data_IF_648812765347
#
_entry.id   IF_648812765347
#
_cell.length_a   1.000
_cell.length_b   1.000
_cell.length_c   1.000
_cell.angle_alpha   90.00
_cell.angle_beta   90.00
_cell.angle_gamma   90.00
#
_symmetry.space_group_name_H-M   'P 1'
#
loop_
_entity.id
_entity.type
_entity.pdbx_description
1 polymer ?
#
# COMPACT_ATOMS: atom_id res chain seq x y z
N UNK A 1 6.99 23.71 1.00
CA UNK A 1 7.66 22.77 1.01
C UNK A 1 7.12 21.52 0.64
N UNK A 2 6.49 21.24 -0.50
CA UNK A 2 6.02 19.73 -0.32
C UNK A 2 6.87 18.28 -0.26
N UNK A 3 7.20 17.89 0.82
CA UNK A 3 8.66 16.89 1.30
C UNK A 3 8.19 15.87 0.28
N UNK A 4 8.47 14.87 -0.63
CA UNK A 4 8.53 13.78 -1.19
C UNK A 4 8.16 13.00 -0.25
N UNK A 5 7.28 12.37 0.20
CA UNK A 5 7.13 11.23 0.93
C UNK A 5 7.61 10.07 0.13
N UNK A 6 8.49 9.26 0.89
CA UNK A 6 8.99 8.00 0.41
C UNK A 6 9.00 7.23 1.08
N UNK A 7 8.31 6.00 0.27
CA UNK A 7 7.97 4.55 1.14
C UNK A 7 9.51 3.63 1.22
N UNK A 8 10.47 4.12 0.89
CA UNK A 8 11.91 3.58 0.96
C UNK A 8 12.16 3.50 2.24
N UNK A 9 11.65 4.88 3.03
CA UNK A 9 12.18 4.85 4.57
C UNK A 9 11.46 4.54 5.80
N UNK A 10 10.16 3.68 5.28
CA UNK A 10 9.61 2.86 5.92
C UNK A 10 9.71 1.99 6.70
N UNK A 11 9.29 1.64 8.09
CA UNK A 11 9.93 0.12 8.62
C UNK A 11 9.18 -0.98 7.79
N UNK A 12 9.60 -2.32 7.58
CA UNK A 12 8.80 -3.80 7.33
C UNK A 12 7.55 -3.57 8.57
N UNK A 13 6.92 -4.06 8.46
CA UNK A 13 5.63 -4.05 9.49
C UNK A 13 4.47 -4.64 9.00
N UNK A 14 3.12 -4.23 9.83
CA UNK A 14 1.91 -4.35 10.15
C UNK A 14 1.13 -2.53 9.81
N UNK A 15 0.64 -2.45 9.09
CA UNK A 15 0.07 -1.37 8.92
C UNK A 15 -1.19 -1.26 8.80
N UNK A 16 -2.53 -0.56 9.03
CA UNK A 16 -3.54 -0.38 9.29
C UNK A 16 -3.38 1.10 8.34
N UNK A 17 -3.97 1.61 7.29
CA UNK A 17 -4.52 2.76 6.97
C UNK A 17 -5.28 3.38 6.60
N UNK A 18 -5.81 4.72 7.39
CA UNK A 18 -6.84 5.53 7.20
C UNK A 18 -7.37 7.00 6.78
N UNK A 19 -8.08 7.31 5.95
CA UNK A 19 -7.61 8.59 5.71
C UNK A 19 -7.67 9.64 6.96
N UNK A 20 -7.47 10.61 6.43
CA UNK A 20 -7.93 12.32 7.24
C UNK A 20 -8.98 12.18 7.93
N UNK A 21 -10.36 11.96 7.73
CA UNK A 21 -11.40 11.72 8.09
C UNK A 21 -11.55 10.00 9.32
N UNK A 22 -10.86 9.35 9.31
CA UNK A 22 -10.32 8.25 10.07
C UNK A 22 -11.31 7.31 8.98
N UNK A 23 -11.28 7.18 7.69
CA UNK A 23 -11.84 5.99 6.94
C UNK A 23 -11.15 5.31 6.83
N UNK A 24 -10.97 3.88 7.03
CA UNK A 24 -10.60 2.42 6.79
C UNK A 24 -10.24 2.22 5.32
N UNK A 25 -8.80 2.64 4.87
CA UNK A 25 -8.75 2.28 3.36
C UNK A 25 -7.95 1.09 2.98
N UNK A 26 -8.03 0.62 1.64
CA UNK A 26 -7.65 -0.55 1.08
C UNK A 26 -6.95 -0.24 -0.05
N UNK A 27 -5.75 -1.36 -0.48
CA UNK A 27 -5.06 -1.18 -1.53
C UNK A 27 -5.56 -1.49 -2.67
N UNK A 28 -6.13 -0.85 -3.89
CA UNK A 28 -6.57 -1.12 -5.02
C UNK A 28 -5.92 -2.39 -5.63
N UNK A 29 -6.89 -3.35 -5.95
CA UNK A 29 -7.04 -4.45 -6.33
C UNK A 29 -6.52 -4.60 -7.91
N UNK A 30 -6.94 -3.60 -8.36
CA UNK A 30 -6.54 -3.22 -9.80
C UNK A 30 -5.84 -2.32 -10.41
N UNK A 31 -4.92 -2.59 -11.28
CA UNK A 31 -3.93 -2.02 -11.77
C UNK A 31 -4.33 -0.42 -12.12
N UNK A 32 -3.46 0.69 -11.67
CA UNK A 32 -3.93 2.21 -11.30
C UNK A 32 -2.26 2.71 -12.24
N UNK A 33 -3.25 3.74 -12.68
CA UNK A 33 -1.85 4.30 -13.71
C UNK A 33 -0.49 5.13 -12.97
N UNK A 34 0.57 5.72 -13.92
CA UNK A 34 1.44 5.98 -13.02
C UNK A 34 0.88 7.33 -12.46
N UNK A 35 1.58 7.86 -11.84
CA UNK A 35 1.64 9.20 -11.12
C UNK A 35 0.71 9.47 -10.38
N UNK A 36 -0.09 8.12 -9.97
CA UNK A 36 -1.06 8.17 -9.07
C UNK A 36 -0.46 8.03 -7.38
N UNK A 37 -1.40 8.44 -6.61
CA UNK A 37 -1.26 8.16 -4.90
C UNK A 37 -0.22 8.86 -4.38
N UNK A 38 0.39 9.73 -5.25
CA UNK A 38 1.38 10.87 -4.89
C UNK A 38 2.83 10.15 -5.25
N UNK A 39 2.94 9.56 -6.13
CA UNK A 39 3.80 8.44 -6.65
C UNK A 39 4.15 8.43 -8.00
N UNK A 40 5.14 8.50 -8.75
CA UNK A 40 5.43 8.51 -9.93
C UNK A 40 5.18 6.85 -10.47
N UNK A 41 5.83 5.85 -9.62
CA UNK A 41 5.32 4.61 -9.60
C UNK A 41 4.83 4.06 -8.49
N UNK A 42 3.10 3.90 -8.66
CA UNK A 42 2.63 3.60 -7.35
C UNK A 42 2.16 1.71 -7.77
N UNK A 43 1.90 1.36 -6.14
CA UNK A 43 2.17 0.01 -6.00
C UNK A 43 0.89 -0.36 -5.83
N UNK A 44 -0.14 -1.03 -6.12
CA UNK A 44 -1.50 -1.59 -5.90
C UNK A 44 -1.47 -3.16 -6.30
N UNK A 45 -2.28 -3.93 -5.34
CA UNK A 45 -2.66 -5.14 -4.77
C UNK A 45 -2.76 -6.09 -6.12
N UNK A 46 -1.94 -7.18 -6.69
CA UNK A 46 -2.47 -8.17 -7.79
C UNK A 46 -2.93 -9.05 -6.82
N UNK A 47 -4.27 -8.99 -7.08
CA UNK A 47 -5.10 -10.31 -6.09
C UNK A 47 -6.20 -8.99 -5.08
N UNK A 48 -6.57 -10.43 -4.53
CA UNK A 48 -7.88 -10.40 -3.53
C UNK A 48 -7.74 -10.19 -2.31
N UNK A 49 -8.33 -9.15 -1.89
CA UNK A 49 -8.10 -9.15 -0.34
C UNK A 49 -8.99 -10.38 0.28
N UNK A 50 -8.39 -11.04 1.70
CA UNK A 50 -9.13 -11.88 2.14
C UNK A 50 -9.85 -11.44 2.80
N UNK A 51 -11.47 -12.75 2.51
CA UNK A 51 -12.34 -12.30 2.98
C UNK A 51 -12.67 -12.62 4.32
N UNK A 52 -12.39 -13.80 5.08
CA UNK A 52 -12.20 -14.50 5.97
C UNK A 52 -11.97 -13.40 7.42
N UNK A 53 -12.92 -12.94 8.24
CA UNK A 53 -11.99 -12.47 9.42
C UNK A 53 -10.79 -13.01 9.97
N UNK A 54 -9.85 -13.28 10.64
CA UNK A 54 -9.03 -13.26 11.27
C UNK A 54 -7.56 -14.12 9.90
N UNK A 55 -8.31 -14.69 8.46
CA UNK A 55 -7.19 -14.66 7.48
C UNK A 55 -6.43 -13.83 7.32
N UNK A 56 -4.89 -14.36 7.53
CA UNK A 56 -3.71 -13.93 6.85
C UNK A 56 -3.16 -14.42 5.52
N UNK A 57 -3.06 -13.80 4.56
CA UNK A 57 -2.69 -14.29 3.33
C UNK A 57 -1.59 -13.46 2.49
N UNK A 58 -0.87 -14.50 2.01
CA UNK A 58 0.04 -13.88 1.26
C UNK A 58 -0.54 -13.13 -0.35
N UNK A 59 -0.02 -12.00 -0.63
CA UNK A 59 0.48 -11.03 -1.57
C UNK A 59 1.28 -10.81 -2.67
N UNK A 60 0.88 -10.51 -3.43
CA UNK A 60 1.64 -9.65 -4.43
C UNK A 60 1.54 -8.17 -4.69
N UNK A 61 2.60 -7.35 -4.14
CA UNK A 61 2.36 -5.58 -4.63
C UNK A 61 3.09 -5.10 -5.35
N UNK A 62 2.18 -5.06 -7.17
CA UNK A 62 2.96 -5.03 -8.09
C UNK A 62 3.15 -3.22 -8.79
N UNK A 63 4.24 -3.03 -9.17
CA UNK A 63 4.47 -1.48 -9.27
C UNK A 63 4.36 -1.50 -10.85
N UNK A 64 3.59 0.11 -11.10
CA UNK A 64 3.55 0.19 -12.40
C UNK A 64 4.30 1.15 -12.87
N UNK A 65 4.91 0.70 -14.28
CA UNK A 65 5.26 2.04 -14.56
C UNK A 65 5.08 2.25 -16.29
N UNK A 66 5.72 2.53 -16.99
CA UNK A 66 5.58 3.05 -18.28
C UNK A 66 5.42 1.90 -19.30
N UNK A 67 6.06 0.85 -18.64
CA UNK A 67 6.52 -0.44 -19.43
C UNK A 67 5.31 -1.72 -19.17
N UNK A 68 5.11 -2.13 -17.95
CA UNK A 68 4.10 -2.79 -17.75
C UNK A 68 3.44 -2.44 -16.45
N UNK A 69 2.24 -2.59 -16.29
CA UNK A 69 1.28 -3.19 -14.90
C UNK A 69 2.08 -3.31 -13.47
N UNK A 70 2.99 -4.16 -13.81
CA UNK A 70 3.72 -4.94 -13.10
C UNK A 70 4.50 -5.13 -13.42
N UNK A 71 5.68 -4.17 -13.55
CA UNK A 71 7.56 -4.01 -13.83
C UNK A 71 7.98 -4.83 -13.22
N UNK A 72 7.83 -4.67 -11.51
CA UNK A 72 8.94 -5.80 -10.52
C UNK A 72 7.50 -5.90 -9.53
N UNK A 73 7.46 -6.50 -8.19
CA UNK A 73 6.92 -6.45 -7.34
C UNK A 73 7.42 -6.53 -6.01
N UNK A 74 6.85 -6.60 -4.68
CA UNK A 74 7.18 -6.85 -3.33
C UNK A 74 6.21 -7.72 -2.84
N UNK A 75 6.36 -8.95 -2.04
CA UNK A 75 5.87 -9.62 -1.30
C UNK A 75 5.43 -9.38 -0.20
N UNK A 76 3.73 -9.22 0.06
CA UNK A 76 3.52 -8.81 0.97
C UNK A 76 2.44 -9.87 1.84
N UNK A 77 2.11 -9.29 3.46
CA UNK A 77 0.53 -10.47 4.14
C UNK A 77 -0.24 -8.88 3.95
N UNK A 78 -1.64 -9.55 3.91
CA UNK A 78 -3.03 -9.04 4.34
C UNK A 78 -3.64 -10.02 5.40
N UNK A 79 -4.22 -9.50 5.90
CA UNK A 79 -4.90 -9.27 7.42
C UNK A 79 -6.17 -8.54 6.74
N UNK A 80 -7.39 -10.09 7.33
CA UNK A 80 -8.52 -9.03 7.40
C UNK A 80 -8.54 -9.27 9.06
N UNK A 81 -9.23 -8.10 9.64
CA UNK A 81 -9.54 -7.80 11.03
C UNK A 81 -10.78 -7.46 11.48
N UNK A 82 -11.70 -7.86 10.56
CA UNK A 82 -12.88 -7.80 10.33
C UNK A 82 -13.74 -6.35 10.01
N UNK A 83 -13.19 -5.53 10.55
CA UNK A 83 -13.69 -4.11 10.13
C UNK A 83 -12.55 -3.25 9.24
N UNK A 84 -11.23 -4.04 9.41
CA UNK A 84 -9.85 -3.27 8.19
C UNK A 84 -9.38 -4.16 8.06
N UNK A 85 -8.48 -4.01 7.02
CA UNK A 85 -7.10 -4.34 6.53
C UNK A 85 -6.11 -4.18 7.19
N UNK A 86 -5.33 -5.23 7.67
CA UNK A 86 -3.80 -4.91 7.68
C UNK A 86 -3.13 -5.36 6.90
N UNK A 87 -2.01 -4.67 6.53
CA UNK A 87 -0.98 -4.66 5.81
C UNK A 87 -0.08 -5.40 6.11
N UNK A 88 1.52 -6.07 6.11
CA UNK A 88 2.52 -6.56 6.52
C UNK A 88 2.99 -5.98 5.21
N UNK A 89 3.70 -4.46 5.13
CA UNK A 89 4.38 -3.99 4.13
C UNK A 89 5.70 -4.26 4.17
N UNK A 90 6.74 -4.23 2.91
CA UNK A 90 8.06 -4.03 3.19
C UNK A 90 8.84 -2.88 2.61
N UNK A 91 9.70 -2.60 2.69
CA UNK A 91 10.45 -0.90 2.34
C UNK A 91 10.60 -1.18 0.69
N UNK A 92 9.82 -0.07 0.13
CA UNK A 92 10.06 0.27 -1.06
C UNK A 92 11.72 0.77 -1.83
N UNK A 93 11.61 -0.07 -2.94
CA UNK A 93 13.52 -0.16 -3.42
C UNK A 93 13.90 1.08 -3.72
N UNK A 94 12.47 2.14 -4.31
CA UNK A 94 12.59 3.11 -5.09
C UNK A 94 11.71 4.74 -4.31
N UNK A 95 12.27 5.82 -4.18
CA UNK A 95 11.85 7.09 -3.34
C UNK A 95 10.82 7.25 -4.35
N UNK A 96 10.61 6.82 -5.33
CA UNK A 96 9.76 7.35 -6.70
C UNK A 96 8.69 6.04 -6.25
N UNK A 97 8.25 5.11 -5.90
CA UNK A 97 7.62 4.18 -5.84
C UNK A 97 6.91 4.09 -4.50
N UNK A 98 5.61 4.26 -4.11
CA UNK A 98 4.67 4.02 -2.87
C UNK A 98 3.32 3.31 -3.05
N UNK A 99 3.31 3.05 -1.86
CA UNK A 99 2.20 1.63 -1.54
C UNK A 99 0.67 2.52 -1.88
N UNK A 100 -0.25 2.22 -2.62
CA UNK A 100 -1.50 2.58 -3.07
C UNK A 100 -2.60 2.34 -2.11
N UNK A 101 -3.13 3.40 -1.69
CA UNK A 101 -4.35 2.95 -0.40
C UNK A 101 -5.61 4.35 -0.51
N UNK A 102 -6.46 3.36 -1.53
CA UNK A 102 -7.70 4.65 -2.31
C UNK A 102 -6.70 5.43 -3.41
N UNK A 103 -7.76 6.53 -3.99
CA UNK A 103 -7.41 7.41 -4.73
C UNK A 103 -6.82 8.64 -4.29
N UNK A 104 -6.04 9.27 -2.80
CA UNK A 104 -6.26 10.08 -2.37
C UNK A 104 -4.40 9.75 -1.61
N UNK A 105 -3.68 11.04 -1.66
CA UNK A 105 -2.47 10.91 -1.13
C UNK A 105 -2.79 11.04 0.63
N UNK A 106 -1.87 10.07 0.93
CA UNK A 106 -2.39 9.89 2.56
C UNK A 106 -1.05 10.11 3.47
N UNK A 107 -1.10 11.07 4.64
CA UNK A 107 -0.04 10.69 5.43
C UNK A 107 -0.77 9.25 6.14
N UNK A 108 0.83 8.57 5.84
CA UNK A 108 1.07 7.35 6.54
C UNK A 108 1.32 7.88 8.00
N UNK A 109 -0.35 7.81 8.80
CA UNK A 109 -0.25 8.35 10.26
C UNK A 109 0.72 6.94 10.82
N UNK A 110 2.12 7.47 11.11
CA UNK A 110 3.02 6.77 12.17
C UNK A 110 2.19 6.99 13.70
N UNK A 111 1.34 5.87 13.11
CA UNK A 111 0.73 5.01 14.30
C UNK A 111 1.79 4.12 14.78
N UNK A 112 2.68 4.23 15.69
CA UNK A 112 3.19 4.00 17.10
C UNK A 112 2.28 3.23 17.00
N UNK A 113 1.67 2.06 17.32
CA UNK A 113 1.24 0.83 18.34
C UNK A 113 2.41 0.74 19.59
N UNK A 114 1.58 1.24 20.66
CA UNK A 114 2.43 0.98 21.67
C UNK A 114 3.15 0.20 21.75
#
# INVERSE_FOLDING_TARGET
MIGVKCDRYMEPGWYRVQSESGQNLTMPTSPIPMYSCGAKYPIWLNGDHPSLSGDIVDRVACVATSKSTCDHSYQIKIKNCQDFMAYYLIKATGCNERYCFGTVMIIICSLRFV
#
